data_IF_540629023230
#
_entry.id   IF_540629023230
#
_cell.length_a   1.000
_cell.length_b   1.000
_cell.length_c   1.000
_cell.angle_alpha   90.00
_cell.angle_beta   90.00
_cell.angle_gamma   90.00
#
_symmetry.space_group_name_H-M   'P 1'
#
loop_
_entity.id
_entity.type
_entity.pdbx_description
1 polymer ?
#
# COMPACT_ATOMS: atom_id res chain seq x y z
N UNK A 1 17.15 -11.26 -3.40
CA UNK A 1 15.85 -11.32 -3.69
C UNK A 1 15.14 -10.73 -2.35
N UNK A 2 14.78 -11.71 -1.41
CA UNK A 2 13.56 -10.91 -0.32
C UNK A 2 14.19 -9.29 0.19
N UNK A 3 15.34 -8.83 0.69
CA UNK A 3 15.08 -7.52 0.97
C UNK A 3 14.86 -6.15 0.07
N UNK A 4 14.93 -7.27 -1.03
CA UNK A 4 14.67 -6.00 -2.16
C UNK A 4 12.97 -5.96 -2.49
N UNK A 5 12.55 -7.53 -2.11
CA UNK A 5 10.91 -7.31 -2.16
C UNK A 5 10.47 -6.39 -0.81
N UNK A 6 10.89 -6.50 0.36
CA UNK A 6 10.61 -6.10 1.71
C UNK A 6 10.95 -4.44 1.56
N UNK A 7 11.93 -4.09 0.57
CA UNK A 7 12.06 -2.45 0.28
C UNK A 7 10.99 -1.86 -0.55
N UNK A 8 10.78 -2.78 -1.39
CA UNK A 8 9.90 -2.59 -2.67
C UNK A 8 8.29 -2.31 -1.90
N UNK A 9 7.85 -3.58 -0.95
CA UNK A 9 6.47 -3.32 -0.21
C UNK A 9 6.44 -2.42 0.65
N UNK A 10 7.07 -1.88 1.25
CA UNK A 10 7.24 -1.19 2.45
C UNK A 10 7.29 0.49 1.24
N UNK A 11 8.04 0.70 0.22
CA UNK A 11 7.86 1.82 -0.68
C UNK A 11 6.41 2.14 -1.35
N UNK A 12 5.65 0.89 -1.89
CA UNK A 12 4.60 0.82 -1.98
C UNK A 12 3.48 1.44 -0.99
N UNK A 13 3.28 0.53 0.24
CA UNK A 13 3.11 1.06 1.47
C UNK A 13 2.76 2.70 1.62
N UNK A 14 3.76 2.79 1.80
CA UNK A 14 4.15 5.00 2.32
C UNK A 14 3.54 5.73 0.72
N UNK A 15 3.88 5.06 -0.31
CA UNK A 15 3.30 5.64 -1.66
C UNK A 15 1.58 5.25 -1.83
N UNK A 16 1.15 4.31 -0.84
CA UNK A 16 -0.70 4.06 -0.79
C UNK A 16 -0.97 5.13 0.38
N UNK A 17 -0.10 5.12 1.74
CA UNK A 17 -0.72 6.20 3.02
C UNK A 17 -0.98 7.81 1.97
N UNK A 18 0.20 7.96 1.01
CA UNK A 18 0.28 9.29 0.70
C UNK A 18 -0.66 9.48 -0.29
N UNK A 19 -1.26 8.63 -1.24
CA UNK A 19 -2.17 8.40 -1.89
C UNK A 19 -3.87 9.12 -1.18
N UNK A 20 -3.99 7.76 -0.20
CA UNK A 20 -5.17 8.14 0.97
C UNK A 20 -5.01 9.55 1.14
N UNK A 21 -4.15 9.98 1.91
CA UNK A 21 -3.41 11.90 2.41
C UNK A 21 -4.23 12.31 1.22
N UNK A 22 -3.86 12.19 -0.01
CA UNK A 22 -4.00 13.39 -1.23
C UNK A 22 -6.05 12.70 -1.48
N UNK A 23 -6.34 11.89 -0.80
CA UNK A 23 -7.85 11.76 -1.10
C UNK A 23 -8.61 12.20 -0.36
N UNK A 24 -8.28 12.17 1.14
CA UNK A 24 -8.84 14.11 2.09
C UNK A 24 -8.92 14.90 2.07
N UNK A 25 -7.52 15.35 1.26
CA UNK A 25 -7.12 16.47 1.12
C UNK A 25 -8.06 17.25 -0.17
N UNK A 26 -8.41 16.44 -0.79
CA UNK A 26 -9.27 16.70 -2.47
C UNK A 26 -11.06 16.71 -1.76
N UNK A 27 -11.22 15.60 -1.04
CA UNK A 27 -12.21 15.10 -0.91
C UNK A 27 -12.99 16.61 0.06
N UNK A 28 -12.30 17.06 0.86
CA UNK A 28 -12.70 18.23 1.62
C UNK A 28 -12.81 19.60 0.84
N UNK A 29 -12.00 19.39 -0.54
CA UNK A 29 -12.01 20.65 -0.60
C UNK A 29 -13.34 20.59 -1.89
N UNK A 30 -13.41 19.44 -2.59
CA UNK A 30 -14.33 19.70 -3.52
C UNK A 30 -15.47 18.89 -2.77
N UNK A 31 -16.70 19.92 -2.41
CA UNK A 31 -18.01 19.14 -2.13
C UNK A 31 -18.43 18.49 -3.03
N UNK A 32 -18.26 17.00 -3.07
CA UNK A 32 -18.82 15.86 -4.19
C UNK A 32 -17.62 15.19 -4.54
N UNK A 33 -18.05 13.81 -4.68
CA UNK A 33 -16.72 13.07 -5.47
C UNK A 33 -16.71 13.66 -7.16
N UNK A 34 -15.08 14.17 -6.88
CA UNK A 34 -14.36 14.38 -8.51
C UNK A 34 -13.45 12.69 -8.85
N UNK A 35 -13.51 12.95 -9.89
CA UNK A 35 -12.72 11.82 -10.70
C UNK A 35 -11.37 11.84 -10.01
N UNK A 36 -10.78 12.82 -9.93
CA UNK A 36 -9.57 12.66 -9.21
C UNK A 36 -9.55 12.28 -8.19
N UNK A 37 -10.38 12.46 -6.79
CA UNK A 37 -10.63 11.82 -5.64
C UNK A 37 -10.74 10.81 -5.67
N UNK A 38 -11.21 9.98 -6.60
CA UNK A 38 -12.10 8.45 -6.72
C UNK A 38 -10.41 7.96 -7.21
N UNK A 39 -9.82 8.40 -7.86
CA UNK A 39 -8.61 8.05 -8.53
C UNK A 39 -7.45 7.37 -7.29
N UNK A 40 -7.29 8.77 -6.67
CA UNK A 40 -6.35 8.54 -5.10
C UNK A 40 -6.71 7.82 -4.29
N UNK A 41 -7.79 7.42 -3.83
CA UNK A 41 -8.51 6.23 -3.17
C UNK A 41 -8.70 4.99 -3.80
N UNK A 42 -8.66 4.48 -4.88
CA UNK A 42 -8.05 3.18 -5.71
C UNK A 42 -6.83 3.04 -6.01
N UNK A 43 -5.89 4.12 -6.13
CA UNK A 43 -4.47 3.99 -6.18
C UNK A 43 -4.27 3.07 -4.50
N UNK A 44 -4.44 4.61 -3.69
CA UNK A 44 -4.09 4.35 -1.78
C UNK A 44 -4.32 2.76 -1.59
N UNK A 45 -5.59 1.99 -2.29
CA UNK A 45 -5.57 0.74 -1.80
C UNK A 45 -5.16 -0.44 -2.51
N UNK A 46 -5.02 0.35 -4.01
CA UNK A 46 -4.14 -1.04 -4.90
C UNK A 46 -2.46 -1.18 -4.01
N UNK A 47 -2.01 0.05 -4.08
CA UNK A 47 -0.83 -0.15 -3.64
C UNK A 47 -0.55 -0.23 -2.37
N UNK A 48 -1.65 0.03 -1.39
CA UNK A 48 -2.07 -0.96 0.07
C UNK A 48 -1.56 -2.47 -0.08
N UNK A 49 -2.52 -2.81 -0.88
CA UNK A 49 -2.43 -4.43 -1.10
C UNK A 49 -1.57 -4.94 -1.49
N UNK A 50 -0.56 -4.08 -2.87
CA UNK A 50 0.31 -4.56 -3.84
C UNK A 50 1.37 -4.43 -2.42
N UNK A 51 2.14 -3.44 -1.64
CA UNK A 51 2.93 -3.39 -0.64
C UNK A 51 2.91 -4.36 0.23
N UNK A 52 1.68 -4.57 0.85
CA UNK A 52 1.75 -5.42 1.98
C UNK A 52 1.65 -7.28 1.67
N UNK A 53 1.14 -7.46 0.00
CA UNK A 53 2.01 -9.09 -0.41
C UNK A 53 2.95 -8.86 -0.76
N UNK A 54 3.88 -7.89 -1.43
CA UNK A 54 5.33 -7.55 -1.27
C UNK A 54 6.24 -7.93 0.20
N UNK A 55 5.86 -7.20 0.96
CA UNK A 55 5.91 -7.32 2.24
C UNK A 55 6.00 -9.01 3.24
N UNK A 56 4.59 -9.74 2.78
CA UNK A 56 4.81 -10.78 2.97
C UNK A 56 5.24 -11.84 2.68
N UNK A 57 5.36 -11.56 1.07
CA UNK A 57 6.43 -12.72 0.77
C UNK A 57 7.76 -12.51 1.32
N UNK A 58 8.16 -11.60 1.44
CA UNK A 58 9.30 -11.28 2.26
C UNK A 58 9.70 -12.00 3.25
N UNK A 59 8.73 -12.18 4.47
CA UNK A 59 8.73 -12.82 6.05
C UNK A 59 8.93 -14.29 5.68
N UNK A 60 9.91 -15.07 6.29
CA UNK A 60 10.42 -16.30 6.50
C UNK A 60 9.66 -16.80 7.39
N UNK A 61 8.76 -17.79 6.91
CA UNK A 61 7.89 -18.95 7.79
C UNK A 61 9.27 -20.26 8.33
N UNK A 62 9.18 -19.95 9.67
CA UNK A 62 10.24 -20.76 9.88
C UNK A 62 9.85 -22.16 10.14
N UNK A 63 10.22 -22.81 9.74
CA UNK A 63 9.74 -24.21 9.77
C UNK A 63 10.15 -24.82 11.13
N UNK A 64 8.85 -25.16 11.64
CA UNK A 64 9.22 -26.06 12.43
C UNK A 64 9.72 -27.60 12.45
N UNK A 65 10.91 -27.51 12.59
CA UNK A 65 11.62 -28.93 13.19
C UNK A 65 10.74 -29.51 14.37
N UNK A 66 10.13 -30.64 13.99
CA UNK A 66 9.16 -31.29 15.01
C UNK A 66 10.72 -32.54 15.26
N UNK A 67 11.14 -32.56 16.62
CA UNK A 67 12.18 -33.79 17.03
C UNK A 67 11.77 -35.54 16.48
#
# INVERSE_FOLDING_TARGET
MRKVMLLIGVVLLLSGVISEAMYITTSRVAYGDTVVSSAYLTLGILLILVGFLFTLSSVKIPKIRVP
#
